data_IF_631704016789
#
_entry.id   IF_631704016789
#
_cell.length_a   1.000
_cell.length_b   1.000
_cell.length_c   1.000
_cell.angle_alpha   90.00
_cell.angle_beta   90.00
_cell.angle_gamma   90.00
#
_symmetry.space_group_name_H-M   'P 1'
#
loop_
_entity.id
_entity.type
_entity.pdbx_description
1 polymer ?
#
# COMPACT_ATOMS: atom_id res chain seq x y z
N UNK A 1 1.95 0.60 24.69
CA UNK A 1 2.18 0.42 23.47
C UNK A 1 0.71 0.73 22.58
N UNK A 2 0.88 1.87 22.26
CA UNK A 2 -0.91 2.13 21.27
C UNK A 2 -1.36 0.82 20.43
N UNK A 3 -0.97 0.13 20.35
CA UNK A 3 -1.72 -1.26 19.56
C UNK A 3 -1.84 -2.44 20.82
N UNK A 4 -1.51 -2.01 22.16
CA UNK A 4 -2.01 -3.23 23.15
C UNK A 4 -3.54 -3.06 23.11
N UNK A 5 -4.16 -2.37 22.91
CA UNK A 5 -5.52 -2.81 22.53
C UNK A 5 -6.36 -3.13 21.57
N UNK A 6 -6.07 -2.80 20.34
CA UNK A 6 -5.80 -3.47 18.87
C UNK A 6 -6.30 -4.88 18.78
N UNK A 7 -7.59 -5.12 17.93
CA UNK A 7 -7.72 -6.29 17.62
C UNK A 7 -7.43 -6.41 16.43
N UNK A 8 -7.08 -5.62 14.95
CA UNK A 8 -6.44 -5.46 13.92
C UNK A 8 -5.71 -4.45 13.96
N UNK A 9 -4.81 -4.62 12.53
CA UNK A 9 -3.82 -3.88 12.35
C UNK A 9 -3.43 -3.66 11.13
N UNK A 10 -3.29 -2.51 10.48
CA UNK A 10 -2.92 -2.25 9.21
C UNK A 10 -1.25 -1.41 9.28
N UNK A 11 -0.81 -1.77 8.43
CA UNK A 11 0.27 -1.57 7.99
C UNK A 11 0.68 -0.86 7.02
N UNK A 12 1.16 0.75 7.03
CA UNK A 12 1.21 1.43 6.10
C UNK A 12 2.54 1.89 5.69
N UNK A 13 2.92 1.36 4.37
CA UNK A 13 4.54 1.93 4.02
C UNK A 13 4.35 2.26 2.42
N UNK A 14 5.56 2.68 2.35
CA UNK A 14 6.23 3.03 1.25
C UNK A 14 6.91 1.92 0.39
N UNK A 15 6.93 1.52 -1.47
CA UNK A 15 7.40 1.00 -1.81
C UNK A 15 9.17 1.27 -1.97
N UNK A 16 9.32 1.13 -0.82
CA UNK A 16 11.03 1.68 -0.72
C UNK A 16 11.55 0.55 -0.04
N UNK A 17 12.78 0.12 0.20
CA UNK A 17 13.55 -1.25 0.30
C UNK A 17 13.59 -0.73 1.76
N UNK A 18 13.99 0.94 2.46
CA UNK A 18 14.14 1.28 3.81
C UNK A 18 12.74 0.94 4.67
N UNK A 19 11.20 1.08 3.86
CA UNK A 19 10.48 1.31 4.64
C UNK A 19 9.75 -0.05 4.50
N UNK A 20 10.26 -1.06 3.98
CA UNK A 20 9.93 -2.63 4.00
C UNK A 20 10.24 -2.94 4.80
N UNK A 21 11.62 -3.07 5.14
CA UNK A 21 12.48 -3.63 6.20
C UNK A 21 11.92 -3.40 7.29
N UNK A 22 11.47 -2.12 7.34
CA UNK A 22 10.68 -1.42 8.68
C UNK A 22 9.69 -2.29 9.19
N UNK A 23 8.59 -2.15 8.15
CA UNK A 23 7.57 -2.93 7.95
C UNK A 23 7.59 -4.42 8.33
N UNK A 24 8.62 -5.26 8.02
CA UNK A 24 8.80 -6.81 7.88
C UNK A 24 9.36 -6.55 9.96
N UNK A 25 9.69 -5.97 10.35
CA UNK A 25 10.26 -5.74 12.32
C UNK A 25 9.00 -5.68 12.70
N UNK A 26 7.74 -4.80 12.20
CA UNK A 26 7.09 -4.38 13.12
C UNK A 26 6.20 -5.57 12.73
N UNK A 27 6.04 -6.59 11.81
CA UNK A 27 4.88 -8.11 11.20
C UNK A 27 5.38 -8.83 12.40
N UNK A 28 6.61 -8.90 12.35
CA UNK A 28 7.28 -9.72 13.96
C UNK A 28 6.81 -9.68 15.51
N UNK A 29 6.71 -8.48 15.16
CA UNK A 29 6.41 -7.37 16.71
C UNK A 29 4.47 -8.10 16.94
N UNK A 30 3.82 -7.67 16.05
CA UNK A 30 2.84 -7.65 16.05
C UNK A 30 2.46 -9.18 16.08
N UNK A 31 2.94 -10.32 15.47
CA UNK A 31 2.72 -11.35 15.21
C UNK A 31 2.65 -11.91 16.51
N UNK A 32 4.09 -11.72 17.33
CA UNK A 32 4.36 -12.37 18.26
C UNK A 32 3.21 -11.74 19.38
N UNK A 33 2.37 -10.81 19.06
CA UNK A 33 0.95 -10.29 20.35
C UNK A 33 -0.25 -11.25 19.68
N UNK A 34 -0.17 -11.98 18.79
CA UNK A 34 -1.68 -13.15 18.22
C UNK A 34 -2.21 -12.03 17.18
N UNK A 35 -1.69 -10.70 16.74
CA UNK A 35 -2.35 -9.81 15.85
C UNK A 35 -1.76 -10.35 14.66
N UNK A 36 -2.60 -10.64 13.44
CA UNK A 36 -1.74 -10.64 12.12
C UNK A 36 -2.20 -9.16 11.24
N UNK A 37 -1.23 -8.65 10.87
CA UNK A 37 -1.66 -7.24 10.22
C UNK A 37 -1.42 -7.54 8.79
N UNK A 38 -2.70 -6.56 8.36
CA UNK A 38 -3.01 -6.02 6.70
C UNK A 38 -2.31 -4.80 6.57
N UNK A 39 -2.14 -4.88 5.12
CA UNK A 39 -0.89 -4.08 4.41
C UNK A 39 -2.17 -2.86 3.92
N UNK A 40 -1.37 -2.07 3.48
CA UNK A 40 -1.62 -0.54 2.72
C UNK A 40 -0.18 -0.39 2.18
N UNK A 41 0.04 -0.33 0.82
CA UNK A 41 1.36 0.38 -0.08
C UNK A 41 0.53 2.11 -0.20
N UNK A 42 1.46 2.76 0.40
CA UNK A 42 1.40 4.44 -0.01
C UNK A 42 1.88 4.79 -1.11
N UNK A 43 2.02 6.20 -1.97
CA UNK A 43 2.28 6.66 -2.11
C UNK A 43 3.37 5.97 -3.18
N UNK A 44 2.66 4.99 -4.17
CA UNK A 44 3.26 4.10 -5.43
C UNK A 44 2.85 5.43 -6.85
N UNK A 45 4.13 5.37 -7.16
CA UNK A 45 4.32 6.11 -8.62
C UNK A 45 4.18 5.15 -9.79
N UNK A 46 2.85 4.75 -10.32
CA UNK A 46 3.35 3.94 -11.44
C UNK A 46 4.19 3.94 -12.35
N UNK A 47 4.66 5.20 -12.77
CA UNK A 47 5.67 5.73 -13.84
C UNK A 47 6.92 4.95 -13.27
N UNK A 48 7.36 5.29 -12.13
CA UNK A 48 8.64 4.82 -10.91
C UNK A 48 8.47 3.17 -11.43
N UNK A 49 7.47 2.66 -10.87
CA UNK A 49 7.12 1.32 -11.19
C UNK A 49 7.67 0.94 -12.42
N UNK A 50 7.31 1.24 -13.66
CA UNK A 50 6.99 0.56 -14.79
C UNK A 50 9.11 0.90 -15.34
N UNK A 51 9.29 1.74 -15.00
CA UNK A 51 10.90 1.68 -15.40
C UNK A 51 11.84 1.32 -14.13
N UNK A 52 11.45 0.19 -13.77
CA UNK A 52 12.10 -0.44 -12.45
C UNK A 52 12.20 0.53 -11.28
N UNK A 53 12.55 1.40 -11.11
CA UNK A 53 13.39 2.52 -10.01
C UNK A 53 12.46 2.30 -8.75
N UNK A 54 11.43 1.83 -8.77
CA UNK A 54 10.31 1.66 -7.54
C UNK A 54 9.66 -0.13 -7.63
N UNK A 55 9.98 -0.76 -6.58
CA UNK A 55 9.26 -2.03 -6.26
C UNK A 55 7.69 -1.93 -6.55
N UNK A 56 7.61 -2.88 -7.66
CA UNK A 56 6.05 -3.76 -7.80
C UNK A 56 5.54 -3.53 -6.39
N UNK A 57 4.00 -3.62 -6.71
CA UNK A 57 2.68 -3.90 -5.11
C UNK A 57 3.03 -5.32 -4.47
N UNK A 58 3.36 -6.13 -6.13
CA UNK A 58 3.52 -7.72 -5.73
C UNK A 58 4.75 -8.15 -5.07
N UNK A 59 5.65 -7.04 -5.85
CA UNK A 59 7.03 -7.42 -4.82
C UNK A 59 6.72 -7.06 -3.19
N UNK A 60 6.55 -6.01 -3.26
CA UNK A 60 6.14 -5.48 -1.49
C UNK A 60 5.78 -6.53 -0.46
N UNK A 61 4.14 -7.26 -1.45
CA UNK A 61 3.28 -8.15 -0.77
C UNK A 61 4.20 -9.55 -0.77
N UNK A 62 4.76 -9.78 -1.74
CA UNK A 62 5.68 -11.05 -2.04
C UNK A 62 6.48 -11.39 -0.75
N UNK A 63 7.52 -9.86 -0.35
CA UNK A 63 8.53 -9.59 0.10
C UNK A 63 7.99 -9.71 2.22
N UNK A 64 6.27 -9.00 2.08
CA UNK A 64 6.06 -8.56 3.32
C UNK A 64 5.17 -9.76 3.90
N UNK A 65 4.62 -10.36 2.94
CA UNK A 65 3.86 -12.14 3.08
C UNK A 65 2.38 -11.63 3.89
N UNK A 66 1.99 -10.43 3.90
CA UNK A 66 0.66 -9.96 4.59
C UNK A 66 -0.20 -9.93 3.99
N UNK A 67 -1.56 -9.99 3.95
CA UNK A 67 -2.83 -9.69 3.11
C UNK A 67 -3.08 -7.95 2.78
N UNK A 68 -2.79 -7.74 1.17
CA UNK A 68 -3.48 -7.00 0.63
C UNK A 68 -4.26 -6.27 0.79
N UNK A 69 -4.87 -4.86 1.45
CA UNK A 69 -5.89 -4.21 1.63
C UNK A 69 -6.45 -3.01 0.67
N UNK A 70 -5.37 -2.54 0.61
CA UNK A 70 -5.61 -1.87 -0.95
C UNK A 70 -3.75 -0.88 -0.98
N UNK A 71 -3.83 -0.10 -1.98
CA UNK A 71 -3.17 0.59 -2.76
C UNK A 71 -3.42 2.19 -3.08
N UNK A 72 -2.66 3.20 -2.41
CA UNK A 72 -2.68 4.66 -2.75
C UNK A 72 -1.53 4.84 -3.49
N UNK A 73 -2.29 5.18 -5.02
CA UNK A 73 -1.24 6.21 -5.95
C UNK A 73 -0.52 7.69 -5.26
N UNK A 74 0.07 8.21 -5.60
CA UNK A 74 1.02 9.52 -5.35
C UNK A 74 -0.33 10.61 -5.61
N UNK A 75 -0.60 11.05 -5.12
CA UNK A 75 -1.38 12.34 -5.38
C UNK A 75 -1.06 13.31 -4.59
N UNK A 76 -0.76 14.72 -5.68
CA UNK A 76 -0.82 16.13 -4.65
C UNK A 76 -1.70 16.70 -4.08
N UNK A 77 -2.96 16.24 -4.60
CA UNK A 77 -4.31 16.80 -3.62
C UNK A 77 -4.39 16.48 -2.54
N UNK A 78 -3.34 15.41 -1.98
CA UNK A 78 -3.07 14.99 -0.85
C UNK A 78 -2.63 16.20 0.52
N UNK A 79 -1.53 16.92 -0.37
CA UNK A 79 -0.70 18.06 0.16
C UNK A 79 -1.91 19.32 0.36
N UNK A 80 -2.06 19.92 -1.12
CA UNK A 80 -3.17 20.60 -0.72
C UNK A 80 -4.33 20.16 0.41
N UNK A 81 -4.82 19.22 0.29
CA UNK A 81 -6.11 19.11 1.54
C UNK A 81 -5.23 19.33 3.08
N UNK A 82 -3.98 18.61 3.24
CA UNK A 82 -3.54 18.79 4.18
C UNK A 82 -3.49 20.44 4.99
N UNK A 83 -3.00 20.89 4.14
CA UNK A 83 -2.96 22.60 4.47
C UNK A 83 -4.33 23.57 4.10
N UNK A 84 -5.27 22.81 3.61
CA UNK A 84 -6.50 23.75 3.65
C UNK A 84 -7.72 23.45 4.65
N UNK A 85 -7.03 22.09 5.63
CA UNK A 85 -7.95 21.40 6.33
C UNK A 85 -9.24 20.84 5.90
N UNK A 86 -9.06 20.41 4.70
CA UNK A 86 -10.97 19.75 3.83
C UNK A 86 -9.82 18.60 3.56
N UNK A 87 -10.37 17.22 4.23
CA UNK A 87 -10.23 16.02 4.04
C UNK A 87 -10.16 15.67 2.27
N UNK A 88 -9.02 14.90 1.82
CA UNK A 88 -9.19 14.79 0.35
C UNK A 88 -9.92 13.85 -0.21
N UNK A 89 -10.96 13.07 1.00
CA UNK A 89 -11.71 12.15 0.17
C UNK A 89 -13.27 12.57 -0.49
N UNK A 90 -13.36 14.38 -0.30
CA UNK A 90 -14.29 15.36 -1.00
C UNK A 90 -14.20 15.73 -2.19
N UNK A 91 -12.72 15.69 -2.55
CA UNK A 91 -11.96 15.59 -3.82
C UNK A 91 -12.21 14.45 -4.75
N UNK A 92 -13.73 14.28 -5.82
CA UNK A 92 -13.93 12.92 -6.44
C UNK A 92 -12.89 13.01 -7.30
N UNK A 93 -11.85 13.60 -7.77
CA UNK A 93 -10.83 13.48 -8.93
C UNK A 93 -9.39 13.47 -7.97
N UNK A 94 -9.50 13.27 -6.70
CA UNK A 94 -8.38 12.78 -6.19
C UNK A 94 -8.16 11.05 -6.55
N UNK A 95 -7.31 10.34 -6.85
CA UNK A 95 -6.89 9.24 -6.79
C UNK A 95 -6.63 8.75 -5.52
N UNK A 96 -6.11 9.23 -4.61
CA UNK A 96 -5.84 8.64 -3.44
C UNK A 96 -7.26 9.08 -2.50
N UNK A 97 -7.97 10.19 -2.40
CA UNK A 97 -9.69 10.40 -1.99
C UNK A 97 -10.28 8.88 -2.50
N UNK A 98 -10.46 8.80 -3.94
CA UNK A 98 -10.99 7.08 -4.44
C UNK A 98 -10.19 6.06 -3.87
N UNK A 99 -9.01 6.19 -3.88
CA UNK A 99 -8.40 4.68 -2.86
C UNK A 99 -8.46 4.84 -1.39
N UNK A 100 -8.66 5.86 -0.49
CA UNK A 100 -9.17 5.98 0.72
C UNK A 100 -10.40 5.48 1.02
N UNK A 101 -11.40 5.97 0.04
CA UNK A 101 -13.20 5.19 0.25
C UNK A 101 -12.90 3.65 -0.35
N UNK A 102 -12.59 3.03 -1.34
CA UNK A 102 -12.19 1.61 -1.27
C UNK A 102 -11.90 0.99 0.13
N UNK A 103 -10.64 1.20 0.14
CA UNK A 103 -10.14 1.04 1.32
C UNK A 103 -11.03 0.68 2.62
N UNK A 104 -11.78 1.95 2.95
CA UNK A 104 -12.50 2.27 3.89
C UNK A 104 -13.72 0.89 4.04
N UNK A 105 -14.20 0.72 2.23
CA UNK A 105 -15.31 -0.21 2.67
C UNK A 105 -15.03 -1.60 2.28
N UNK A 106 -13.63 -1.97 2.11
CA UNK A 106 -13.07 -3.17 2.05
C UNK A 106 -13.15 -2.91 3.62
N UNK A 107 -12.62 -2.73 4.37
CA UNK A 107 -12.42 -2.62 5.92
C UNK A 107 -13.71 -2.55 6.57
N UNK A 108 -15.00 -1.93 5.83
CA UNK A 108 -16.12 -2.60 6.54
C UNK A 108 -16.72 -3.60 5.80
N UNK A 109 -16.19 -4.60 5.23
CA UNK A 109 -16.38 -6.16 4.83
C UNK A 109 -17.31 -5.86 3.57
N UNK A 110 -16.73 -4.50 2.36
CA UNK A 110 -17.63 -5.24 1.26
C UNK A 110 -16.28 -5.66 0.47
N UNK A 111 -16.84 -6.63 -0.87
CA UNK A 111 -16.10 -7.10 -1.38
C UNK A 111 -15.49 -6.15 -2.90
N UNK A 112 -14.64 -5.29 -2.75
CA UNK A 112 -14.19 -4.54 -3.65
C UNK A 112 -13.10 -4.94 -4.31
N UNK A 113 -12.73 -5.10 -5.92
CA UNK A 113 -11.65 -5.91 -6.24
C UNK A 113 -9.94 -4.79 -5.93
N UNK A 114 -8.82 -5.17 -5.59
CA UNK A 114 -8.23 -4.28 -5.74
C UNK A 114 -7.98 -3.65 -7.48
N UNK A 115 -8.04 -2.37 -7.34
CA UNK A 115 -7.26 -2.26 -9.00
C UNK A 115 -5.96 -2.80 -9.91
N UNK A 116 -6.04 -3.33 -10.83
CA UNK A 116 -4.67 -3.74 -11.44
C UNK A 116 -4.15 -2.21 -11.81
N UNK A 117 -2.83 -2.05 -11.14
CA UNK A 117 -1.91 -0.94 -11.07
C UNK A 117 -1.55 -1.04 -12.39
N UNK A 118 -1.20 -1.99 -12.53
CA UNK A 118 0.32 -2.54 -13.79
C UNK A 118 0.75 -3.65 -13.12
N UNK A 119 0.88 -4.41 -13.24
CA UNK A 119 1.18 -5.70 -13.91
C UNK A 119 2.23 -5.42 -14.60
N UNK A 120 3.68 -5.45 -14.39
CA UNK A 120 4.70 -5.80 -15.46
C UNK A 120 5.39 -7.23 -14.59
N UNK A 121 4.73 -8.50 -14.29
CA UNK A 121 5.48 -9.47 -13.26
C UNK A 121 5.53 -10.34 -14.05
N UNK A 122 5.32 -11.06 -15.42
CA UNK A 122 5.98 -11.83 -16.24
C UNK A 122 6.91 -11.11 -17.67
N UNK A 123 6.74 -10.30 -18.26
CA UNK A 123 8.07 -9.99 -19.52
C UNK A 123 8.94 -9.21 -18.74
N UNK A 124 8.76 -8.55 -17.94
CA UNK A 124 10.45 -8.09 -16.64
C UNK A 124 11.54 -9.34 -16.48
N UNK A 125 10.71 -9.93 -15.72
CA UNK A 125 11.90 -11.32 -15.44
C UNK A 125 12.38 -12.22 -16.54
N UNK A 126 12.23 -12.66 -17.86
CA UNK A 126 12.41 -13.01 -18.38
C UNK A 126 13.88 -12.66 -19.44
N UNK A 127 13.78 -11.15 -18.89
CA UNK A 127 14.80 -10.20 -20.13
C UNK A 127 15.73 -10.64 -19.75
N UNK A 128 15.89 -11.10 -17.57
CA UNK A 128 17.41 -10.84 -17.23
C UNK A 128 18.14 -12.42 -17.29
N UNK A 129 17.53 -13.02 -18.16
CA UNK A 129 17.97 -14.51 -18.12
C UNK A 129 18.64 -14.63 -19.33
N UNK A 130 19.02 -13.38 -20.13
CA UNK A 130 19.11 -13.41 -21.71
C UNK A 130 20.12 -12.24 -22.08
N UNK A 131 20.76 -11.71 -20.96
CA UNK A 131 21.09 -10.39 -21.00
C UNK A 131 22.52 -10.74 -19.92
#
# INVERSE_FOLDING_TARGET
>A
NAAAAASRALIVTTPEVSAIRDADRVIGLLAARGIDPELIVNRVDLNMVRRGDMLSIEDVQDILGINLVGVIERDESVIVSANTGEPVVYNPKSKAGLAFNRIASRLCGESIPIPDLGNTSLLGRLGRLWA
#
